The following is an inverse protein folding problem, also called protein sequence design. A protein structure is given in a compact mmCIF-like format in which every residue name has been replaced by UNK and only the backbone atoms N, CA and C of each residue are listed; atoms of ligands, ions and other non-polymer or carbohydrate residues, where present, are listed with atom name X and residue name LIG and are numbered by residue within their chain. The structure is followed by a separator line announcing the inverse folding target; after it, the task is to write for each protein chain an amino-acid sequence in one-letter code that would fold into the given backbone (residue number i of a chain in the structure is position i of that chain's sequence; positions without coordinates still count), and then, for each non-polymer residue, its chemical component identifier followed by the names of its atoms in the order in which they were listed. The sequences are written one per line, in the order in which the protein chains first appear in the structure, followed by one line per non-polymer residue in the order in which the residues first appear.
data_IF_408176401702
#
_entry.id   IF_408176401702
#
_cell.length_a   1.000
_cell.length_b   1.000
_cell.length_c   1.000
_cell.angle_alpha   90.00
_cell.angle_beta   90.00
_cell.angle_gamma   90.00
#
_symmetry.space_group_name_H-M   'P 1'
#
loop_
_entity.id
_entity.type
_entity.pdbx_description
1 polymer ?
#
# COMPACT_ATOMS: atom_id res chain seq x y z
N UNK A 1 -3.92 63.52 38.43
CA UNK A 1 -4.10 62.95 37.40
C UNK A 1 -3.31 61.55 37.08
N UNK A 2 -4.13 60.56 37.82
CA UNK A 2 -3.00 59.40 37.62
C UNK A 2 -3.56 58.79 35.65
N UNK A 3 -2.60 58.60 35.11
CA UNK A 3 -2.83 57.99 33.62
C UNK A 3 -2.44 56.42 33.59
N UNK A 4 -3.37 55.95 33.44
CA UNK A 4 -3.50 54.45 33.58
C UNK A 4 -3.20 53.83 31.71
N UNK A 5 -1.83 53.48 32.02
CA UNK A 5 -1.36 52.76 30.88
C UNK A 5 -1.94 51.07 31.13
N UNK A 6 -2.97 51.11 29.78
CA UNK A 6 -3.45 49.70 29.82
C UNK A 6 -2.31 48.90 28.74
N UNK A 7 -1.52 48.00 29.41
CA UNK A 7 -0.37 47.08 28.55
C UNK A 7 -1.70 46.20 27.62
N UNK A 8 -1.85 46.28 26.51
CA UNK A 8 -2.15 45.40 25.81
C UNK A 8 -0.52 44.35 25.10
N UNK A 9 -1.32 43.07 25.72
CA UNK A 9 -0.44 42.02 25.72
C UNK A 9 -0.70 41.39 24.32
N UNK A 10 -0.11 41.16 23.38
CA UNK A 10 -0.33 40.12 22.63
C UNK A 10 -0.51 38.78 22.31
N UNK A 11 -1.76 38.61 21.89
CA UNK A 11 -1.67 37.06 22.62
C UNK A 11 -0.74 36.73 21.14
N UNK A 12 0.01 36.16 21.15
CA UNK A 12 0.55 35.03 20.08
C UNK A 12 0.05 34.09 20.21
N UNK A 13 -1.35 33.50 19.03
CA UNK A 13 -1.97 32.52 19.03
C UNK A 13 -0.44 31.41 18.15
N UNK A 14 0.44 30.39 18.89
CA UNK A 14 1.11 29.56 18.09
C UNK A 14 0.10 28.43 16.87
N UNK A 15 0.37 28.48 15.75
CA UNK A 15 -0.20 27.57 15.25
C UNK A 15 0.39 26.19 16.06
N UNK A 16 -0.89 25.42 16.54
CA UNK A 16 -0.09 23.72 16.72
C UNK A 16 -0.47 23.52 15.22
N UNK A 17 0.83 23.06 14.99
CA UNK A 17 1.09 22.11 13.92
C UNK A 17 0.68 20.68 14.34
N UNK A 18 -0.50 20.28 13.64
CA UNK A 18 -0.61 19.10 14.11
C UNK A 18 -0.02 18.52 13.12
N UNK A 19 0.77 17.89 13.39
CA UNK A 19 1.15 16.86 12.46
C UNK A 19 0.31 15.42 12.79
N UNK A 20 -0.32 15.26 11.79
CA UNK A 20 -1.24 14.65 11.05
C UNK A 20 -0.90 13.17 10.71
N UNK A 21 -0.96 12.31 12.14
CA UNK A 21 -1.23 10.54 11.95
C UNK A 21 -2.26 10.80 10.79
N UNK A 22 -1.13 9.92 9.70
CA UNK A 22 -1.89 9.48 8.49
C UNK A 22 -3.16 8.53 8.93
N UNK A 23 -4.55 9.70 9.12
CA UNK A 23 -5.55 8.35 9.70
C UNK A 23 -6.08 8.30 8.03
N UNK A 24 -6.50 6.69 7.88
CA UNK A 24 -6.74 6.00 6.90
C UNK A 24 -8.65 6.56 7.41
N UNK A 25 -8.86 7.14 6.47
CA UNK A 25 -10.30 7.97 5.97
C UNK A 25 -10.74 5.94 6.16
N UNK A 26 -12.44 6.40 6.06
CA UNK A 26 -13.51 5.54 6.46
C UNK A 26 -13.38 4.19 4.83
N UNK A 27 -12.27 4.97 4.19
CA UNK A 27 -12.27 4.17 2.90
C UNK A 27 -10.68 4.26 2.19
N UNK A 28 -10.39 2.72 2.15
CA UNK A 28 -9.02 2.62 1.58
C UNK A 28 -9.33 1.44 0.81
N UNK A 29 -7.85 1.14 0.59
CA UNK A 29 -8.14 -0.86 -0.30
C UNK A 29 -6.49 -1.53 0.43
N UNK A 30 -5.90 -2.65 -0.36
CA UNK A 30 -4.97 -3.18 0.63
C UNK A 30 -4.54 -3.87 -0.72
N UNK A 31 -3.19 -4.23 -0.33
CA UNK A 31 -2.12 -4.86 -1.35
C UNK A 31 -1.56 -5.82 -0.69
N UNK A 32 -1.29 -7.26 -1.09
CA UNK A 32 -0.54 -8.40 -0.04
C UNK A 32 -0.32 -9.78 -1.18
N UNK A 33 0.96 -10.04 -1.19
CA UNK A 33 1.56 -11.19 -1.65
C UNK A 33 1.21 -11.91 -1.08
N UNK A 34 1.19 -12.36 0.02
CA UNK A 34 1.48 -13.43 1.36
C UNK A 34 0.26 -15.09 0.99
N UNK A 35 -0.32 -14.75 0.31
CA UNK A 35 -1.53 -15.54 0.34
C UNK A 35 -1.87 -15.79 -1.43
N UNK A 36 -1.65 -17.06 -1.81
CA UNK A 36 -1.55 -17.16 -3.91
C UNK A 36 -2.41 -18.82 -3.43
N UNK A 37 -3.15 -18.82 -4.71
CA UNK A 37 -3.85 -20.06 -4.96
C UNK A 37 -2.99 -21.23 -5.01
N UNK A 38 -3.27 -21.82 -4.23
CA UNK A 38 -2.14 -23.31 -4.61
C UNK A 38 -2.39 -24.11 -5.29
N UNK A 39 -3.73 -24.57 -6.08
CA UNK A 39 -4.77 -24.87 -7.52
C UNK A 39 -3.97 -24.89 -8.48
N UNK A 40 -3.68 -23.29 -9.11
CA UNK A 40 -2.90 -22.64 -9.99
C UNK A 40 -1.33 -23.27 -9.85
N UNK A 41 -1.08 -23.98 -10.91
CA UNK A 41 0.08 -24.39 -11.25
C UNK A 41 1.15 -23.06 -11.61
N UNK A 42 2.19 -23.54 -10.82
CA UNK A 42 3.19 -22.15 -11.12
C UNK A 42 3.30 -20.94 -10.61
N UNK A 43 1.66 -21.00 -9.74
CA UNK A 43 2.06 -19.73 -8.58
C UNK A 43 2.40 -19.89 -7.83
N UNK A 44 3.28 -18.15 -7.36
CA UNK A 44 3.79 -18.36 -5.93
C UNK A 44 3.80 -17.02 -4.85
N UNK A 45 3.80 -17.16 -4.00
CA UNK A 45 3.50 -15.93 -3.27
C UNK A 45 4.52 -14.93 -3.65
N UNK A 46 4.79 -13.59 -3.60
CA UNK A 46 5.30 -12.35 -3.85
C UNK A 46 5.45 -11.46 -2.82
N UNK A 47 6.39 -10.87 -3.04
CA UNK A 47 6.81 -9.63 -1.79
C UNK A 47 6.42 -8.35 -2.30
N UNK A 48 5.66 -7.24 -1.87
CA UNK A 48 5.53 -6.02 -2.46
C UNK A 48 6.71 -4.88 -2.07
N UNK A 49 7.12 -4.56 -2.57
CA UNK A 49 8.80 -4.60 -2.47
C UNK A 49 8.22 -2.43 -1.91
N UNK A 50 8.06 -2.69 -3.19
CA UNK A 50 7.90 -0.80 -2.94
C UNK A 50 5.68 -0.30 -3.34
N UNK A 51 5.78 0.63 -3.01
CA UNK A 51 3.94 0.84 -3.83
C UNK A 51 4.20 2.82 -4.07
N UNK A 52 4.15 3.34 -5.40
CA UNK A 52 4.39 4.51 -5.30
C UNK A 52 6.14 4.70 -5.11
N UNK A 53 7.34 4.33 -5.26
CA UNK A 53 8.43 4.47 -4.93
C UNK A 53 8.64 4.51 -3.56
N UNK A 54 7.54 4.16 -2.52
CA UNK A 54 7.82 4.14 -0.79
C UNK A 54 7.95 2.49 -0.63
N UNK A 55 9.15 2.29 0.21
CA UNK A 55 9.50 1.02 0.61
C UNK A 55 9.22 0.57 2.02
N UNK A 56 9.17 1.40 2.67
CA UNK A 56 8.51 0.82 4.53
C UNK A 56 7.13 1.46 4.98
N UNK A 57 6.84 0.66 5.01
CA UNK A 57 5.64 -0.13 5.58
C UNK A 57 5.62 -0.67 7.28
N UNK A 58 4.47 -0.36 7.63
CA UNK A 58 4.35 -0.66 9.06
C UNK A 58 4.04 -2.42 9.24
N UNK A 59 3.68 -2.75 8.12
CA UNK A 59 2.95 -3.94 8.25
C UNK A 59 3.31 -4.13 6.59
N UNK A 60 4.65 -4.98 6.15
CA UNK A 60 4.94 -5.15 4.76
C UNK A 60 4.02 -6.44 4.08
N UNK A 61 3.68 -7.00 4.81
CA UNK A 61 2.33 -8.31 4.76
C UNK A 61 1.22 -8.02 4.22
N UNK A 62 0.60 -6.45 4.92
CA UNK A 62 -0.62 -6.40 4.33
C UNK A 62 -0.52 -4.50 4.39
N UNK A 63 -0.18 -4.13 2.93
CA UNK A 63 -0.18 -2.79 2.77
C UNK A 63 -1.62 -1.69 2.55
N UNK A 64 -1.84 -0.96 3.36
CA UNK A 64 -2.66 -0.09 3.03
C UNK A 64 -2.39 0.81 1.80
N UNK A 65 -3.31 1.08 0.70
CA UNK A 65 -3.28 2.39 -0.39
C UNK A 65 -4.98 2.84 -0.10
N UNK A 66 -4.59 4.30 -1.22
CA UNK A 66 -5.65 4.98 -1.53
C UNK A 66 -6.56 4.29 -2.85
N UNK A 67 -7.49 4.32 -2.54
CA UNK A 67 -8.24 3.83 -3.82
C UNK A 67 -7.55 4.82 -5.34
N UNK A 68 -7.13 3.90 -6.05
CA UNK A 68 -6.73 4.75 -7.65
C UNK A 68 -5.45 4.01 -8.00
N UNK A 69 -4.90 4.73 -8.95
CA UNK A 69 -3.63 3.96 -9.49
C UNK A 69 -2.60 3.63 -8.98
N UNK A 70 -1.89 2.90 -8.62
CA UNK A 70 -0.49 2.52 -8.05
C UNK A 70 0.30 1.61 -8.92
N UNK A 71 1.70 2.63 -8.72
CA UNK A 71 2.82 1.49 -9.36
C UNK A 71 3.58 0.37 -7.85
N UNK A 72 3.38 -0.47 -8.72
CA UNK A 72 3.40 -1.59 -7.23
C UNK A 72 5.01 -2.15 -8.07
N UNK A 73 6.15 -2.13 -7.38
CA UNK A 73 7.31 -2.91 -7.67
C UNK A 73 7.36 -4.20 -6.53
N UNK A 74 7.28 -4.92 -7.63
CA UNK A 74 6.84 -6.90 -7.21
C UNK A 74 8.37 -7.73 -6.75
N UNK A 75 8.64 -7.92 -6.10
CA UNK A 75 9.70 -9.16 -5.64
C UNK A 75 9.37 -10.17 -5.77
N UNK A 76 9.44 -11.34 -6.83
CA UNK A 76 9.57 -13.09 -7.12
C UNK A 76 10.34 -13.86 -5.52
N UNK A 77 9.70 -14.76 -5.61
CA UNK A 77 9.96 -15.76 -4.73
C UNK A 77 11.41 -16.24 -5.50
N UNK A 78 12.35 -15.97 -4.76
CA UNK A 78 13.79 -16.65 -5.39
C UNK A 78 14.79 -16.73 -4.42
N UNK A 79 15.31 -17.83 -3.41
CA UNK A 79 16.20 -18.22 -2.79
C UNK A 79 17.02 -18.52 -3.51
N UNK A 80 18.49 -17.73 -3.63
CA UNK A 80 20.07 -18.07 -4.03
C UNK A 80 19.58 -17.95 -5.09
N UNK A 81 19.57 -16.93 -6.77
CA UNK A 81 19.81 -15.99 -7.30
C UNK A 81 20.74 -15.21 -7.26
N UNK A 82 21.94 -15.33 -8.30
CA UNK A 82 23.07 -14.22 -8.31
C UNK A 82 22.53 -12.95 -8.96
N UNK A 83 22.83 -12.18 -7.75
CA UNK A 83 22.09 -10.82 -7.89
C UNK A 83 21.39 -10.12 -7.46
N UNK A 84 20.60 -10.96 -6.43
CA UNK A 84 19.41 -10.65 -5.61
C UNK A 84 17.91 -11.24 -6.74
N UNK A 85 16.66 -10.62 -5.79
CA UNK A 85 15.63 -11.40 -6.18
C UNK A 85 14.99 -10.39 -7.67
N UNK A 86 14.75 -11.25 -8.45
CA UNK A 86 13.84 -10.01 -9.68
C UNK A 86 12.68 -9.27 -9.18
N UNK A 87 12.56 -7.92 -9.42
CA UNK A 87 11.93 -7.36 -9.45
C UNK A 87 10.87 -6.89 -10.55
N UNK A 88 10.00 -7.45 -10.39
CA UNK A 88 8.82 -6.76 -11.38
C UNK A 88 8.01 -5.41 -11.07
N UNK A 89 7.47 -4.38 -12.40
CA UNK A 89 6.62 -3.66 -12.29
C UNK A 89 5.73 -3.77 -12.52
N UNK A 90 4.66 -3.66 -11.94
CA UNK A 90 3.17 -3.27 -12.32
C UNK A 90 2.06 -2.40 -12.05
N UNK A 91 1.04 -2.16 -12.89
CA UNK A 91 0.05 -0.74 -12.52
C UNK A 91 -1.27 -1.41 -11.78
N UNK A 92 -1.47 -1.15 -10.89
CA UNK A 92 -2.66 -1.53 -10.58
C UNK A 92 -3.74 -0.41 -9.89
N UNK A 93 -5.01 -0.25 -10.81
CA UNK A 93 -6.19 0.32 -10.24
C UNK A 93 -6.55 -0.28 -9.09
N UNK A 94 -6.42 0.41 -8.00
CA UNK A 94 -7.52 0.29 -6.87
C UNK A 94 -8.86 0.57 -6.62
N UNK A 95 -9.65 -0.41 -6.82
CA UNK A 95 -11.10 0.24 -6.59
C UNK A 95 -11.30 0.63 -4.55
N UNK A 96 -11.89 1.13 -4.20
CA UNK A 96 -12.24 1.50 -2.77
C UNK A 96 -12.60 0.42 -2.33
N UNK A 97 -12.47 -0.01 -0.95
CA UNK A 97 -12.59 -1.04 0.00
C UNK A 97 -12.28 -2.51 -1.02
N UNK A 98 -11.39 -2.59 -1.62
CA UNK A 98 -10.92 -3.88 -2.22
C UNK A 98 -9.42 -4.38 -1.26
N UNK A 99 -9.09 -5.62 -1.40
CA UNK A 99 -8.01 -6.27 -1.16
C UNK A 99 -7.50 -7.14 -2.21
N UNK A 100 -6.42 -6.66 -3.09
CA UNK A 100 -5.38 -7.37 -4.17
C UNK A 100 -4.32 -8.19 -3.61
N UNK A 101 -4.98 -9.70 -4.10
CA UNK A 101 -3.88 -10.71 -3.87
C UNK A 101 -2.65 -10.56 -4.87
N UNK A 102 -1.70 -10.23 -4.52
CA UNK A 102 -0.55 -9.85 -5.89
C UNK A 102 0.49 -11.32 -5.86
N UNK A 103 0.37 -12.04 -7.09
CA UNK A 103 1.39 -13.77 -6.81
C UNK A 103 2.20 -13.24 -7.57
N UNK A 104 3.24 -14.32 -7.85
CA UNK A 104 4.01 -14.26 -9.04
C UNK A 104 3.96 -15.35 -9.58
N UNK A 105 3.22 -15.51 -11.17
CA UNK A 105 2.91 -16.56 -11.68
C UNK A 105 4.37 -16.71 -12.87
N UNK A 106 4.55 -18.40 -12.39
CA UNK A 106 6.08 -18.36 -13.37
C UNK A 106 5.04 -19.14 -14.67
N UNK A 107 6.36 -19.13 -15.69
CA UNK A 107 5.82 -19.41 -17.19
C UNK A 107 5.57 -21.12 -16.95
N UNK A 108 6.82 -21.45 -16.54
CA UNK A 108 7.02 -23.39 -15.90
C UNK A 108 7.63 -23.90 -14.61
N UNK A 109 7.51 -24.68 -14.48
CA UNK A 109 7.98 -25.31 -13.44
C UNK A 109 10.03 -24.86 -13.11
N UNK A 110 10.13 -24.69 -14.41
CA UNK A 110 11.81 -25.07 -14.51
C UNK A 110 12.65 -23.95 -14.87
N UNK A 111 11.54 -23.00 -15.47
CA UNK A 111 12.32 -21.72 -15.85
C UNK A 111 11.99 -20.53 -14.36
N UNK A 112 12.59 -19.53 -14.47
CA UNK A 112 12.65 -18.25 -13.62
C UNK A 112 12.01 -17.30 -14.16
N UNK A 113 11.51 -17.23 -15.55
CA UNK A 113 10.33 -16.10 -15.93
C UNK A 113 9.26 -16.05 -15.46
N UNK A 114 8.88 -14.90 -14.53
CA UNK A 114 7.37 -14.62 -14.21
C UNK A 114 7.15 -13.64 -13.87
N UNK A 115 5.40 -13.56 -13.97
CA UNK A 115 5.11 -11.84 -13.79
C UNK A 115 3.83 -11.97 -13.28
N UNK A 116 4.12 -10.52 -12.45
CA UNK A 116 3.16 -10.24 -11.23
C UNK A 116 1.44 -10.47 -11.52
N UNK A 117 0.45 -11.40 -10.86
CA UNK A 117 -1.02 -11.36 -11.31
C UNK A 117 -1.72 -10.95 -10.08
N UNK A 118 -2.44 -10.22 -10.31
CA UNK A 118 -4.20 -10.12 -9.12
C UNK A 118 -4.68 -11.88 -9.37
N UNK A 119 -3.82 -12.08 -8.05
CA UNK A 119 -4.47 -13.59 -7.81
C UNK A 119 -6.01 -13.61 -7.46
N UNK A 120 -6.05 -13.07 -6.49
CA UNK A 120 -7.56 -12.37 -5.70
C UNK A 120 -8.21 -11.04 -5.56
N UNK A 121 -9.39 -11.08 -5.88
CA UNK A 121 -9.87 -9.62 -4.87
C UNK A 121 -10.56 -9.88 -4.03
N UNK A 122 -10.57 -9.32 -2.64
CA UNK A 122 -11.76 -9.58 -1.86
C UNK A 122 -12.15 -8.21 -1.45
N UNK A 123 -13.52 -7.97 -0.40
CA UNK A 123 -13.94 -6.71 -0.01
C UNK A 123 -13.21 -7.09 1.41
N UNK A 124 -13.04 -5.53 1.58
CA UNK A 124 -12.61 -5.01 3.10
C UNK A 124 -14.09 -5.16 4.02
N UNK A 125 -13.64 -5.72 5.15
CA UNK A 125 -14.61 -6.16 6.34
C UNK A 125 -14.66 -4.43 6.73
N UNK A 126 -15.43 -3.79 7.54
CA UNK A 126 -15.91 -2.76 7.89
C UNK A 126 -14.93 -1.40 6.88
N UNK A 127 -14.92 -1.05 5.87
CA UNK A 127 -14.44 -0.55 4.83
C UNK A 127 -16.27 0.13 4.48
N UNK A 128 -15.75 1.63 4.09
CA UNK A 128 -16.95 2.15 3.49
C UNK A 128 -16.83 2.72 2.10
N UNK A 129 -17.12 2.23 1.36
CA UNK A 129 -17.55 2.45 -0.30
C UNK A 129 -17.89 3.68 -0.44
N UNK A 130 -17.21 5.03 -1.01
CA UNK A 130 -17.90 6.32 -1.55
C UNK A 130 -19.13 6.04 -2.06
N UNK A 131 -20.52 6.66 -1.30
CA UNK A 131 -21.69 6.76 -2.11
C UNK A 131 -21.71 7.28 -3.51
N UNK A 132 -21.76 6.60 -4.81
CA UNK A 132 -21.92 6.88 -6.48
C UNK A 132 -22.75 8.44 -6.13
N UNK A 133 -22.03 8.99 -6.95
CA UNK A 133 -22.35 10.54 -7.29
C UNK A 133 -23.32 10.43 -8.49
#
# INVERSE_FOLDING_TARGET
MRKSYWMLIPTIAAPLLLDGCQTWGPTWSEVTGQRYNVTISNRRPAIIDMVDNQGAFPDPRLIRVTPGEHRLVVQGPAPGWPGGPPLHVMMLNAEPCKRYYINAQFDTTITQQWTPVIDYVEQIAGCQVPAAK
#
